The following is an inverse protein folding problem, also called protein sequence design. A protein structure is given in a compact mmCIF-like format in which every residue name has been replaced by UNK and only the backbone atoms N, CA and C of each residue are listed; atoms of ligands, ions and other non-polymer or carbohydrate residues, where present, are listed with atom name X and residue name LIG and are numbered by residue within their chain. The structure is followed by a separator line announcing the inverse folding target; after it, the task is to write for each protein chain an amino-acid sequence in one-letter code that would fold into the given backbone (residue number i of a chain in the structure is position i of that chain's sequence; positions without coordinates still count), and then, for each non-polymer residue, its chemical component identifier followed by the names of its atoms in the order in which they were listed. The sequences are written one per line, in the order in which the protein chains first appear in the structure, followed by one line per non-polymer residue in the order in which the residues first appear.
data_IF_595786202128
#
_entry.id   IF_595786202128
#
_cell.length_a   1.000
_cell.length_b   1.000
_cell.length_c   1.000
_cell.angle_alpha   90.00
_cell.angle_beta   90.00
_cell.angle_gamma   90.00
#
_symmetry.space_group_name_H-M   'P 1'
#
loop_
_entity.id
_entity.type
_entity.pdbx_description
1 polymer ?
#
# COMPACT_ATOMS: atom_id res chain seq x y z
N UNK A 1 -31.83 4.79 -11.29
CA UNK A 1 -31.66 3.49 -12.14
C UNK A 1 -32.31 2.43 -11.03
N UNK A 2 -33.77 1.94 -11.24
CA UNK A 2 -34.03 1.01 -10.35
C UNK A 2 -33.67 -0.16 -11.01
N UNK A 3 -32.44 -1.41 -10.72
CA UNK A 3 -31.78 -2.19 -11.24
C UNK A 3 -32.55 -3.32 -10.46
N UNK A 4 -32.99 -4.07 -11.51
CA UNK A 4 -33.67 -5.53 -11.94
C UNK A 4 -33.07 -6.73 -10.48
N UNK A 5 -33.87 -7.23 -9.63
CA UNK A 5 -33.42 -8.01 -8.47
C UNK A 5 -32.76 -9.40 -9.11
N UNK A 6 -33.27 -9.99 -10.20
CA UNK A 6 -33.00 -11.51 -10.55
C UNK A 6 -31.52 -11.18 -11.63
N UNK A 7 -31.41 -9.46 -12.02
CA UNK A 7 -29.75 -9.38 -12.22
C UNK A 7 -28.64 -8.87 -11.15
N UNK A 8 -28.82 -9.44 -9.62
CA UNK A 8 -28.09 -8.84 -8.53
C UNK A 8 -27.73 -9.90 -7.59
N UNK A 9 -28.29 -11.36 -8.01
CA UNK A 9 -27.65 -12.67 -7.02
C UNK A 9 -26.25 -13.04 -7.73
N UNK A 10 -25.16 -12.59 -7.17
CA UNK A 10 -24.27 -13.13 -7.69
C UNK A 10 -23.78 -14.64 -6.74
N UNK A 11 -23.51 -15.64 -7.57
CA UNK A 11 -22.98 -16.80 -7.07
C UNK A 11 -23.00 -17.12 -6.02
N UNK A 12 -22.89 -17.57 -4.45
CA UNK A 12 -22.31 -18.24 -3.32
C UNK A 12 -20.60 -18.36 -3.48
N UNK A 13 -20.79 -19.06 -4.89
CA UNK A 13 -19.26 -19.23 -5.70
C UNK A 13 -18.31 -18.09 -5.60
N UNK A 14 -18.58 -17.16 -5.68
CA UNK A 14 -17.77 -16.08 -6.48
C UNK A 14 -17.62 -15.10 -4.44
N UNK A 15 -18.89 -15.29 -4.09
CA UNK A 15 -18.06 -15.04 -2.65
C UNK A 15 -16.93 -15.73 -2.17
N UNK A 16 -17.64 -17.07 -1.91
CA UNK A 16 -16.21 -18.14 -1.15
C UNK A 16 -15.17 -17.99 -1.56
N UNK A 17 -14.99 -17.59 -2.96
CA UNK A 17 -13.61 -17.70 -3.88
C UNK A 17 -13.17 -15.87 -3.48
N UNK A 18 -13.81 -15.36 -3.23
CA UNK A 18 -13.09 -13.85 -3.24
C UNK A 18 -12.60 -14.31 -1.46
N UNK A 19 -13.68 -14.47 -0.45
CA UNK A 19 -12.86 -14.76 0.94
C UNK A 19 -11.33 -15.68 0.62
N UNK A 20 -11.67 -17.29 0.21
CA UNK A 20 -10.90 -17.88 -0.07
C UNK A 20 -9.71 -17.13 0.18
N UNK A 21 -9.49 -16.22 -1.57
CA UNK A 21 -7.93 -15.67 -1.44
C UNK A 21 -7.78 -14.75 -0.80
N UNK A 22 -9.11 -13.84 -0.24
CA UNK A 22 -8.41 -12.96 1.20
C UNK A 22 -7.73 -13.30 1.87
N UNK A 23 -8.50 -14.46 2.73
CA UNK A 23 -7.95 -15.82 3.98
C UNK A 23 -6.12 -16.33 3.52
N UNK A 24 -6.61 -16.47 1.80
CA UNK A 24 -5.08 -16.71 1.44
C UNK A 24 -3.83 -15.39 1.27
N UNK A 25 -4.29 -14.46 0.97
CA UNK A 25 -3.33 -13.01 1.28
C UNK A 25 -2.95 -12.81 2.91
N UNK A 26 -4.66 -13.10 3.21
CA UNK A 26 -4.04 -12.63 4.71
C UNK A 26 -2.75 -13.57 5.42
N UNK A 27 -3.02 -14.91 5.04
CA UNK A 27 -1.82 -15.95 5.43
C UNK A 27 -0.63 -15.73 4.83
N UNK A 28 -0.36 -15.16 3.66
CA UNK A 28 1.15 -15.10 3.25
C UNK A 28 1.42 -13.83 3.71
N UNK A 29 0.49 -12.66 4.45
CA UNK A 29 0.87 -11.78 4.91
C UNK A 29 1.48 -11.69 6.46
N UNK A 30 0.47 -13.01 7.36
CA UNK A 30 1.20 -13.27 8.67
C UNK A 30 2.36 -14.01 8.10
N UNK A 31 2.94 -14.89 7.02
CA UNK A 31 4.12 -15.70 6.95
C UNK A 31 5.06 -14.31 6.61
N UNK A 32 5.13 -13.36 6.91
CA UNK A 32 6.00 -12.10 6.54
C UNK A 32 6.56 -11.51 7.74
N UNK A 33 6.40 -11.57 9.34
CA UNK A 33 6.47 -12.10 10.62
C UNK A 33 6.89 -13.16 10.88
N UNK A 34 7.86 -13.40 11.22
CA UNK A 34 8.78 -14.58 11.90
C UNK A 34 7.79 -14.83 13.15
N UNK A 35 7.03 -14.05 14.07
CA UNK A 35 6.81 -14.28 15.38
C UNK A 35 5.42 -14.15 15.33
N UNK A 36 4.60 -14.78 14.38
CA UNK A 36 3.05 -14.57 14.00
C UNK A 36 2.75 -16.57 14.21
N UNK A 37 1.89 -16.82 15.51
CA UNK A 37 1.78 -17.90 16.15
C UNK A 37 0.53 -18.39 14.95
N UNK A 38 0.05 -19.66 15.21
CA UNK A 38 -1.17 -20.39 14.29
C UNK A 38 -2.43 -19.52 14.37
N UNK A 39 -2.21 -18.51 15.63
CA UNK A 39 -3.66 -18.02 15.69
C UNK A 39 -3.87 -16.63 15.58
N UNK A 40 -2.69 -16.02 15.57
CA UNK A 40 -1.98 -14.86 14.76
C UNK A 40 -2.21 -14.64 12.77
N UNK A 41 -2.20 -16.22 12.30
CA UNK A 41 -1.85 -16.36 10.78
C UNK A 41 -3.91 -16.81 10.60
N UNK A 42 -4.56 -17.57 11.65
CA UNK A 42 -5.88 -17.20 11.11
C UNK A 42 -6.60 -16.08 12.02
N UNK A 43 -6.08 -15.10 12.23
CA UNK A 43 -6.85 -14.18 12.76
C UNK A 43 -6.07 -13.00 11.73
N UNK A 44 -5.01 -13.43 10.89
CA UNK A 44 -4.77 -11.90 9.92
C UNK A 44 -5.80 -12.64 8.41
N UNK A 45 -5.64 -13.75 8.18
CA UNK A 45 -6.96 -14.80 7.23
C UNK A 45 -7.92 -14.25 7.28
N UNK A 46 -8.66 -14.76 8.93
CA UNK A 46 -10.13 -13.86 8.63
C UNK A 46 -10.33 -12.56 8.97
N UNK A 47 -9.14 -11.79 9.18
CA UNK A 47 -9.27 -9.97 8.49
C UNK A 47 -8.87 -9.77 7.61
N UNK A 48 -8.33 -10.54 6.57
CA UNK A 48 -8.62 -10.32 5.16
C UNK A 48 -9.82 -10.96 4.24
N UNK A 49 -9.90 -12.09 4.84
CA UNK A 49 -10.78 -12.59 3.78
C UNK A 49 -12.25 -12.48 4.15
N UNK A 50 -12.77 -11.61 5.78
CA UNK A 50 -14.09 -11.23 5.92
C UNK A 50 -13.84 -10.11 6.24
N UNK A 51 -13.21 -9.41 6.44
CA UNK A 51 -12.76 -7.55 6.77
C UNK A 51 -13.31 -6.98 6.09
N UNK A 52 -13.40 -6.74 4.79
CA UNK A 52 -13.76 -5.65 3.43
C UNK A 52 -15.48 -6.50 3.96
N UNK A 53 -16.01 -7.80 3.80
CA UNK A 53 -17.22 -7.80 4.02
C UNK A 53 -18.09 -7.37 5.34
N UNK A 54 -17.19 -7.54 6.11
CA UNK A 54 -17.89 -7.17 7.58
C UNK A 54 -17.80 -5.63 7.58
N UNK A 55 -16.81 -4.97 7.11
CA UNK A 55 -16.77 -3.28 7.11
C UNK A 55 -18.41 -2.86 6.58
N UNK A 56 -18.22 -3.48 5.21
CA UNK A 56 -19.42 -3.31 4.34
C UNK A 56 -20.52 -3.66 4.64
N UNK A 57 -20.95 -5.08 5.56
CA UNK A 57 -22.29 -5.19 6.41
C UNK A 57 -22.45 -4.58 7.30
N UNK A 58 -21.43 -3.71 8.30
CA UNK A 58 -21.84 -2.75 9.12
C UNK A 58 -22.21 -1.42 8.45
N UNK A 59 -21.76 -0.52 7.52
CA UNK A 59 -21.89 0.48 6.75
C UNK A 59 -23.14 0.11 5.92
N UNK A 60 -23.54 -0.68 5.90
CA UNK A 60 -25.17 -1.12 4.78
C UNK A 60 -26.25 -1.85 5.93
N UNK A 61 -25.77 -1.45 7.66
CA UNK A 61 -26.35 -1.93 8.55
C UNK A 61 -27.24 -3.40 8.21
N UNK A 62 -26.86 -4.34 7.82
CA UNK A 62 -27.09 -5.70 7.53
C UNK A 62 -26.22 -6.25 8.55
N UNK A 63 -26.98 -6.59 9.41
CA UNK A 63 -26.36 -6.97 10.80
C UNK A 63 -27.08 -7.88 11.02
N UNK A 64 -26.68 -9.52 11.50
CA UNK A 64 -25.08 -9.62 11.62
C UNK A 64 -24.52 -10.07 10.15
N UNK A 65 -23.06 -9.78 9.90
CA UNK A 65 -22.62 -9.70 8.73
C UNK A 65 -22.54 -11.30 7.87
N UNK A 66 -22.63 -11.00 6.65
CA UNK A 66 -22.82 -12.20 5.78
C UNK A 66 -21.95 -13.50 6.56
N UNK A 67 -20.58 -12.75 6.51
CA UNK A 67 -19.32 -13.89 6.56
C UNK A 67 -19.96 -13.98 7.99
N UNK A 68 -20.47 -13.93 9.02
CA UNK A 68 -20.55 -14.61 10.36
C UNK A 68 -22.12 -15.41 10.52
N UNK A 69 -22.99 -15.33 9.25
CA UNK A 69 -24.52 -16.30 9.07
C UNK A 69 -23.87 -17.25 8.86
N UNK A 70 -23.52 -17.42 7.65
CA UNK A 70 -22.74 -18.52 6.77
C UNK A 70 -21.90 -19.73 7.36
N UNK A 71 -21.75 -20.95 8.00
CA UNK A 71 -20.56 -21.17 8.01
C UNK A 71 -19.36 -21.54 7.00
N UNK A 72 -20.01 -21.65 5.70
CA UNK A 72 -19.05 -21.68 4.65
C UNK A 72 -17.84 -20.91 4.26
N UNK A 73 -18.32 -19.22 4.96
CA UNK A 73 -17.08 -18.47 5.11
C UNK A 73 -15.86 -18.67 5.91
N UNK A 74 -16.62 -19.35 7.06
CA UNK A 74 -15.56 -19.55 7.99
C UNK A 74 -14.43 -21.14 7.36
N UNK A 75 -15.38 -22.11 6.75
CA UNK A 75 -14.59 -23.26 6.02
C UNK A 75 -13.72 -23.01 5.19
N UNK A 76 -14.33 -22.32 4.16
CA UNK A 76 -13.09 -21.03 3.16
C UNK A 76 -11.57 -20.54 3.57
N UNK A 77 -12.00 -19.81 4.61
CA UNK A 77 -10.91 -19.25 5.56
C UNK A 77 -10.03 -19.92 5.93
N UNK A 78 -10.81 -20.64 6.53
CA UNK A 78 -9.73 -22.07 7.15
C UNK A 78 -8.68 -22.89 5.68
N UNK A 79 -9.75 -23.17 5.32
CA UNK A 79 -9.07 -23.91 4.09
C UNK A 79 -7.86 -23.46 3.39
N UNK A 80 -8.43 -22.19 3.30
CA UNK A 80 -7.04 -20.89 2.42
C UNK A 80 -6.28 -20.84 3.90
N UNK A 81 -6.61 -20.80 5.14
CA UNK A 81 -5.26 -20.57 5.70
C UNK A 81 -4.17 -21.93 6.32
N UNK A 82 -5.06 -23.11 5.78
CA UNK A 82 -4.16 -24.27 6.28
C UNK A 82 -3.49 -24.85 5.16
N UNK A 83 -3.75 -24.11 3.68
CA UNK A 83 -3.28 -23.68 2.53
C UNK A 83 -2.09 -23.23 2.35
N UNK A 84 -2.35 -22.29 2.92
CA UNK A 84 -1.44 -20.50 3.14
C UNK A 84 -0.27 -21.12 3.52
N UNK A 85 -0.24 -21.94 4.74
CA UNK A 85 0.83 -22.08 6.07
C UNK A 85 1.11 -23.18 5.62
N UNK A 86 0.79 -24.04 4.24
CA UNK A 86 1.40 -25.74 4.28
C UNK A 86 2.47 -25.28 3.12
N UNK A 87 1.87 -23.88 2.24
CA UNK A 87 2.86 -23.73 1.19
C UNK A 87 3.42 -22.72 1.18
N UNK A 88 3.68 -22.01 2.34
CA UNK A 88 4.12 -20.73 2.93
C UNK A 88 5.36 -20.28 2.21
N UNK A 89 6.99 -21.20 2.00
CA UNK A 89 7.64 -21.21 1.71
C UNK A 89 7.53 -21.04 -0.34
N UNK A 90 7.06 -22.01 -1.01
CA UNK A 90 6.59 -21.77 -2.24
C UNK A 90 6.14 -20.39 -2.83
N UNK A 91 4.86 -20.06 -1.96
CA UNK A 91 3.76 -18.52 -2.05
C UNK A 91 4.95 -17.83 -1.99
N UNK A 92 5.91 -17.43 -1.34
CA UNK A 92 6.70 -16.41 -1.42
C UNK A 92 7.74 -16.31 -2.68
N UNK A 93 7.88 -17.36 -2.80
CA UNK A 93 8.47 -17.48 -4.25
C UNK A 93 7.83 -17.22 -5.16
N UNK A 94 6.64 -17.05 -5.12
CA UNK A 94 5.16 -17.04 -6.23
C UNK A 94 5.56 -15.21 -6.22
N UNK A 95 5.56 -14.27 -5.75
CA UNK A 95 5.56 -12.90 -5.35
C UNK A 95 4.63 -11.81 -6.84
N UNK A 96 5.25 -12.60 -7.94
CA UNK A 96 4.44 -12.41 -9.33
C UNK A 96 2.96 -12.99 -9.96
N UNK A 97 2.75 -14.06 -9.06
CA UNK A 97 1.61 -14.44 -9.15
C UNK A 97 0.63 -14.28 -7.88
N UNK A 98 1.32 -13.85 -6.64
CA UNK A 98 0.73 -13.78 -5.58
C UNK A 98 0.19 -11.61 -5.82
N UNK A 99 0.72 -11.17 -6.59
CA UNK A 99 0.65 -9.86 -7.30
C UNK A 99 -1.15 -9.96 -7.85
N UNK A 100 -0.49 -10.33 -9.20
CA UNK A 100 -2.22 -10.83 -9.73
C UNK A 100 -3.27 -11.43 -8.90
N UNK A 101 -3.00 -12.65 -8.02
CA UNK A 101 -3.99 -12.50 -7.29
C UNK A 101 -4.94 -11.85 -6.38
N UNK A 102 -3.74 -11.40 -6.17
CA UNK A 102 -4.07 -10.09 -4.93
C UNK A 102 -5.07 -9.24 -6.05
N UNK A 103 -4.65 -8.57 -6.85
CA UNK A 103 -5.61 -7.92 -8.11
C UNK A 103 -6.93 -7.89 -8.32
N UNK A 104 -6.58 -9.76 -8.40
CA UNK A 104 -8.16 -10.24 -8.52
C UNK A 104 -9.03 -10.52 -7.20
N UNK A 105 -8.61 -10.61 -6.06
CA UNK A 105 -9.54 -10.07 -4.81
C UNK A 105 -9.90 -9.00 -4.96
N UNK A 106 -9.39 -8.04 -5.01
CA UNK A 106 -9.60 -6.73 -4.98
C UNK A 106 -10.70 -6.11 -5.91
N UNK A 107 -10.67 -6.64 -7.07
CA UNK A 107 -11.79 -6.87 -7.99
C UNK A 107 -12.82 -7.08 -7.74
N UNK A 108 -12.73 -8.17 -7.23
CA UNK A 108 -14.34 -9.17 -6.95
C UNK A 108 -14.43 -8.58 -5.78
N UNK A 109 -14.18 -8.40 -4.64
CA UNK A 109 -14.03 -7.35 -3.47
C UNK A 109 -14.81 -6.22 -3.86
N UNK A 110 -14.91 -5.68 -4.64
CA UNK A 110 -15.33 -4.50 -5.61
C UNK A 110 -16.88 -4.69 -5.80
N UNK A 111 -16.80 -5.49 -7.04
CA UNK A 111 -17.96 -5.89 -7.74
C UNK A 111 -19.16 -6.56 -6.20
N UNK A 112 -18.58 -7.50 -5.49
CA UNK A 112 -19.40 -8.00 -4.75
C UNK A 112 -20.07 -7.04 -3.58
N UNK A 113 -18.94 -5.81 -2.96
CA UNK A 113 -19.20 -4.61 -2.73
C UNK A 113 -20.40 -4.03 -3.14
N UNK A 114 -20.22 -3.38 -4.35
CA UNK A 114 -21.15 -2.76 -5.16
C UNK A 114 -22.57 -3.40 -5.63
N UNK A 115 -22.11 -4.71 -5.39
CA UNK A 115 -23.38 -5.18 -5.92
C UNK A 115 -24.89 -5.24 -4.43
N UNK A 116 -23.71 -5.82 -3.24
CA UNK A 116 -24.64 -5.99 -2.11
C UNK A 116 -25.13 -4.13 -1.68
N UNK A 117 -24.35 -3.05 -1.84
CA UNK A 117 -24.83 -2.24 -1.38
C UNK A 117 -26.01 -1.68 -2.51
N UNK A 118 -26.07 -1.80 -3.65
CA UNK A 118 -27.25 -2.27 -4.71
C UNK A 118 -28.63 -2.87 -4.49
N UNK A 119 -28.56 -3.98 -3.76
CA UNK A 119 -29.57 -4.74 -3.56
C UNK A 119 -29.83 -4.29 -1.55
N UNK A 120 -29.16 -3.68 -0.83
CA UNK A 120 -29.72 -2.92 0.16
C UNK A 120 -30.40 -1.72 -0.40
N UNK A 121 -30.51 -1.35 -1.54
CA UNK A 121 -31.35 -0.06 -1.85
C UNK A 121 -30.64 1.39 -1.77
N UNK A 122 -29.25 1.08 -1.66
CA UNK A 122 -28.51 2.51 -1.93
C UNK A 122 -28.21 3.06 -3.35
N UNK A 123 -28.06 4.06 -3.65
CA UNK A 123 -28.14 4.81 -4.96
C UNK A 123 -26.41 4.28 -5.78
N UNK A 124 -26.31 4.36 -6.81
CA UNK A 124 -25.10 3.64 -7.37
C UNK A 124 -23.90 4.54 -6.88
N UNK A 125 -23.75 5.94 -6.56
CA UNK A 125 -22.64 6.46 -6.24
C UNK A 125 -22.00 6.16 -4.80
N UNK A 126 -22.73 6.36 -3.96
CA UNK A 126 -22.61 5.38 -2.47
C UNK A 126 -22.21 3.73 -2.60
N UNK A 127 -22.99 3.19 -3.46
CA UNK A 127 -22.54 1.77 -3.61
C UNK A 127 -21.24 1.36 -4.14
N UNK A 128 -20.68 2.48 -5.32
CA UNK A 128 -19.13 2.34 -5.52
C UNK A 128 -18.42 2.58 -4.67
N UNK A 129 -18.96 3.47 -3.60
CA UNK A 129 -17.91 4.06 -2.89
C UNK A 129 -17.88 2.74 -1.76
N UNK A 130 -18.70 1.93 -0.95
CA UNK A 130 -18.69 1.02 0.03
C UNK A 130 -18.40 -0.25 -1.00
N UNK A 131 -18.43 -0.37 -2.41
CA UNK A 131 -17.62 -1.27 -3.35
C UNK A 131 -15.78 -0.78 -3.34
N UNK A 132 -15.74 -0.06 -3.00
CA UNK A 132 -14.12 0.08 -2.96
C UNK A 132 -13.19 0.04 -1.67
N UNK A 133 -14.17 0.70 -0.53
CA UNK A 133 -14.02 0.16 0.85
C UNK A 133 -14.57 -1.10 1.15
N UNK A 134 -15.11 -1.61 0.44
CA UNK A 134 -15.07 -3.19 0.65
C UNK A 134 -13.60 -4.18 0.14
N UNK A 135 -13.11 -3.72 -0.49
CA UNK A 135 -12.10 -4.11 -1.65
C UNK A 135 -10.59 -3.67 -0.94
N UNK A 136 -10.88 -2.81 -0.26
CA UNK A 136 -9.40 -1.97 0.24
C UNK A 136 -9.61 -2.78 1.86
N UNK A 137 -10.63 -3.00 2.69
CA UNK A 137 -10.82 -2.81 4.30
C UNK A 137 -10.11 -4.19 5.04
N UNK A 138 -10.25 -5.34 3.69
CA UNK A 138 -9.69 -6.54 4.28
C UNK A 138 -8.20 -5.99 4.66
N UNK A 139 -7.20 -5.75 3.72
CA UNK A 139 -6.05 -5.52 3.44
C UNK A 139 -5.55 -4.51 4.85
N UNK A 140 -6.53 -3.22 4.97
CA UNK A 140 -6.06 -2.15 5.51
C UNK A 140 -6.45 -2.87 7.47
N UNK A 141 -6.88 -3.69 7.27
CA UNK A 141 -7.60 -4.38 9.15
C UNK A 141 -6.10 -4.95 9.18
N UNK A 142 -5.49 -5.85 7.94
CA UNK A 142 -4.15 -6.47 8.21
C UNK A 142 -3.14 -5.71 8.43
N UNK A 143 -3.16 -4.68 8.18
CA UNK A 143 -1.81 -3.50 8.19
C UNK A 143 -1.66 -3.42 9.86
N UNK A 144 -3.30 -3.10 10.37
CA UNK A 144 -3.80 -2.21 11.21
C UNK A 144 -2.89 -3.28 12.48
N UNK A 145 -3.75 -4.85 12.52
CA UNK A 145 -3.28 -6.31 12.77
C UNK A 145 -2.25 -6.10 12.99
N UNK A 146 -0.95 -5.94 11.97
CA UNK A 146 0.20 -6.10 12.11
C UNK A 146 0.92 -4.69 12.74
N UNK A 147 0.48 -3.78 13.11
CA UNK A 147 0.96 -2.77 13.31
C UNK A 147 1.99 -1.86 12.37
N UNK A 148 1.70 -2.00 10.97
CA UNK A 148 2.49 -1.60 9.97
C UNK A 148 1.46 -0.21 9.36
N UNK A 149 2.27 0.92 8.46
CA UNK A 149 1.84 1.59 8.15
C UNK A 149 1.23 0.77 6.56
N UNK A 150 -0.38 1.31 6.44
CA UNK A 150 -0.81 0.69 5.48
C UNK A 150 -0.69 0.95 3.91
N UNK A 151 -0.27 -0.48 3.49
CA UNK A 151 -0.02 -0.44 2.36
C UNK A 151 -0.33 -0.34 1.15
N UNK A 152 -2.36 0.50 1.64
CA UNK A 152 -3.03 1.24 0.64
C UNK A 152 -2.97 2.90 1.06
N UNK A 153 -2.45 3.31 2.53
CA UNK A 153 -1.88 4.91 2.40
C UNK A 153 -0.41 5.52 1.86
N UNK A 154 0.74 4.23 2.05
CA UNK A 154 1.76 4.07 2.00
C UNK A 154 2.30 3.65 0.10
N UNK A 155 3.53 3.86 0.07
CA UNK A 155 4.85 3.90 -1.52
C UNK A 155 3.56 2.27 -2.08
N UNK A 156 2.99 2.21 -2.61
CA UNK A 156 2.57 1.18 -3.60
C UNK A 156 1.71 1.27 -4.93
N UNK A 157 1.29 0.20 -5.43
CA UNK A 157 0.31 0.46 -6.81
C UNK A 157 -0.87 0.99 -6.21
N UNK A 158 -1.52 1.66 -7.23
CA UNK A 158 -2.49 2.58 -6.74
C UNK A 158 -3.89 1.14 -6.64
N UNK A 159 -4.10 0.67 -5.16
CA UNK A 159 -4.73 -0.28 -4.73
C UNK A 159 -6.51 0.29 -4.57
N UNK A 160 -6.13 1.52 -3.82
CA UNK A 160 -7.78 1.76 -3.63
C UNK A 160 -8.40 2.74 -5.13
N UNK A 161 -7.69 2.97 -6.17
CA UNK A 161 -8.21 3.79 -7.20
C UNK A 161 -8.24 2.25 -8.63
N UNK A 162 -7.54 1.31 -7.77
CA UNK A 162 -7.85 0.24 -8.92
C UNK A 162 -9.25 -0.44 -8.22
N UNK A 163 -9.37 -0.76 -7.14
CA UNK A 163 -10.53 -0.98 -6.14
C UNK A 163 -11.61 0.24 -6.67
N UNK A 164 -11.30 0.93 -6.81
CA UNK A 164 -12.15 2.67 -7.30
C UNK A 164 -12.67 2.14 -8.26
N UNK A 165 -12.34 1.82 -9.80
CA UNK A 165 -12.02 2.10 -11.10
C UNK A 165 -13.42 0.37 -11.21
N UNK A 166 -12.54 -0.54 -10.24
CA UNK A 166 -13.51 -1.68 -10.53
C UNK A 166 -15.10 -1.25 -10.14
N UNK A 167 -14.88 -1.09 -8.95
CA UNK A 167 -16.22 -0.33 -8.73
C UNK A 167 -17.39 0.05 -9.30
N UNK A 168 -16.49 1.23 -10.22
CA UNK A 168 -17.53 2.26 -10.90
C UNK A 168 -17.70 1.96 -12.39
N UNK A 169 -16.87 0.50 -12.67
CA UNK A 169 -17.01 -0.32 -14.28
C UNK A 169 -18.34 -1.25 -14.25
N UNK A 170 -18.37 -1.93 -12.52
CA UNK A 170 -19.56 -2.65 -11.52
C UNK A 170 -20.67 -2.18 -11.89
N UNK A 171 -20.70 -0.49 -11.19
CA UNK A 171 -21.94 -0.13 -10.89
C UNK A 171 -22.37 0.53 -12.38
N UNK A 172 -21.83 0.84 -13.35
CA UNK A 172 -22.33 1.19 -14.48
C UNK A 172 -23.19 0.12 -15.50
N UNK A 173 -22.15 -0.71 -15.22
CA UNK A 173 -22.51 -1.96 -16.42
C UNK A 173 -23.38 -3.21 -16.03
N UNK A 174 -23.95 -2.69 -14.58
CA UNK A 174 -24.67 -4.24 -13.83
C UNK A 174 -25.77 -3.47 -14.47
N UNK A 175 -26.73 -2.55 -15.01
CA UNK A 175 -27.62 -1.98 -15.78
C UNK A 175 -28.01 -2.92 -17.09
N UNK A 176 -27.01 -3.49 -17.80
CA UNK A 176 -26.79 -3.65 -19.40
C UNK A 176 -26.36 -4.87 -19.80
N UNK A 177 -25.67 -5.81 -18.87
CA UNK A 177 -24.91 -6.87 -19.04
C UNK A 177 -25.19 -7.38 -17.82
N UNK A 178 -25.09 -9.10 -18.14
CA UNK A 178 -25.20 -9.96 -17.55
C UNK A 178 -24.17 -9.71 -16.03
N UNK A 179 -24.71 -10.63 -14.64
CA UNK A 179 -23.70 -10.07 -13.63
C UNK A 179 -22.60 -10.54 -13.75
N UNK A 180 -22.59 -12.01 -14.30
CA UNK A 180 -21.02 -12.43 -14.22
C UNK A 180 -20.25 -11.69 -15.02
N UNK A 181 -20.38 -11.45 -16.30
CA UNK A 181 -19.94 -10.80 -17.44
C UNK A 181 -19.63 -9.31 -16.64
N UNK A 182 -20.23 -8.61 -16.06
CA UNK A 182 -20.60 -7.41 -15.72
C UNK A 182 -18.73 -7.59 -14.24
N UNK A 183 -18.86 -8.37 -13.37
CA UNK A 183 -17.91 -9.22 -12.52
C UNK A 183 -16.37 -9.16 -13.30
N UNK A 184 -16.39 -10.40 -14.44
CA UNK A 184 -15.38 -10.21 -15.18
C UNK A 184 -14.92 -8.75 -15.80
N UNK A 185 -15.80 -8.01 -16.55
CA UNK A 185 -14.97 -6.82 -16.65
C UNK A 185 -14.47 -6.16 -16.22
N UNK A 186 -14.96 -5.77 -14.73
CA UNK A 186 -14.87 -4.76 -13.58
C UNK A 186 -13.86 -5.30 -13.39
N UNK A 187 -13.16 -6.49 -12.73
CA UNK A 187 -12.25 -7.32 -12.61
C UNK A 187 -11.27 -6.71 -13.64
N UNK A 188 -11.40 -7.12 -14.79
CA UNK A 188 -10.37 -6.89 -15.31
C UNK A 188 -9.90 -5.35 -15.64
N UNK A 189 -10.94 -4.52 -15.20
CA UNK A 189 -10.37 -2.98 -15.20
C UNK A 189 -9.57 -2.47 -14.14
N UNK A 190 -9.94 -3.37 -12.76
CA UNK A 190 -9.32 -3.51 -11.83
C UNK A 190 -7.70 -3.99 -12.27
N UNK A 191 -7.73 -5.07 -12.90
CA UNK A 191 -5.97 -5.23 -12.90
C UNK A 191 -5.39 -4.29 -14.20
N UNK A 192 -6.22 -3.67 -15.10
CA UNK A 192 -5.90 -2.97 -16.18
C UNK A 192 -5.28 -1.75 -15.04
N UNK A 193 -5.73 -1.22 -14.41
CA UNK A 193 -5.54 -0.02 -13.66
C UNK A 193 -4.33 -0.19 -12.40
N UNK A 194 -4.38 -1.25 -12.27
CA UNK A 194 -3.13 -1.76 -11.69
C UNK A 194 -2.07 -2.39 -12.09
N UNK A 195 -1.89 -2.85 -13.29
CA UNK A 195 -0.49 -2.44 -13.88
C UNK A 195 -0.44 -1.37 -14.60
N UNK A 196 -0.84 -0.23 -14.36
CA UNK A 196 -0.49 0.56 -14.27
C UNK A 196 0.81 0.96 -13.57
N UNK A 197 0.73 0.58 -12.42
CA UNK A 197 1.35 1.16 -11.16
C UNK A 197 3.08 0.61 -11.70
N UNK A 198 2.77 -0.89 -12.17
CA UNK A 198 4.63 -1.53 -12.58
C UNK A 198 4.84 -0.99 -14.47
N UNK A 199 3.97 -1.10 -14.95
CA UNK A 199 4.23 -0.58 -16.22
C UNK A 199 4.53 1.05 -16.80
N UNK A 200 4.32 1.87 -16.00
CA UNK A 200 4.16 3.52 -15.92
C UNK A 200 5.15 4.12 -15.31
N UNK A 201 5.27 2.63 -14.15
CA UNK A 201 6.28 3.66 -12.56
C UNK A 201 5.16 4.65 -12.35
N UNK A 202 3.64 4.54 -12.17
CA UNK A 202 2.82 5.34 -11.85
C UNK A 202 2.29 5.46 -10.12
N UNK A 203 2.79 6.64 -9.27
CA UNK A 203 2.50 6.54 -7.71
C UNK A 203 1.79 7.39 -7.88
N UNK A 204 0.48 7.50 -6.91
CA UNK A 204 0.00 8.25 -6.29
C UNK A 204 0.30 9.69 -6.13
N UNK A 205 0.18 10.98 -6.70
CA UNK A 205 0.37 11.76 -6.04
C UNK A 205 0.68 12.02 -4.54
N UNK A 206 1.93 12.65 -4.42
CA UNK A 206 1.76 13.37 -2.66
C UNK A 206 2.31 14.47 -2.75
N UNK A 207 0.50 14.95 -2.46
CA UNK A 207 0.43 16.14 -2.06
C UNK A 207 1.35 17.24 -1.21
N UNK A 208 2.12 16.30 -0.09
CA UNK A 208 3.51 16.60 1.12
C UNK A 208 4.54 16.54 0.54
N UNK A 209 5.27 15.47 0.00
CA UNK A 209 6.61 15.47 -1.04
C UNK A 209 6.58 16.66 -1.93
N UNK A 210 5.64 16.68 -2.63
CA UNK A 210 5.28 17.66 -3.53
C UNK A 210 5.54 19.47 -3.13
N UNK A 211 4.73 19.57 -2.20
CA UNK A 211 4.96 20.50 -1.23
C UNK A 211 6.91 21.10 -0.95
N UNK A 212 6.87 20.10 -0.26
CA UNK A 212 8.71 20.20 0.34
C UNK A 212 9.42 20.05 -1.01
N UNK A 213 9.49 19.27 -2.13
CA UNK A 213 10.24 19.39 -3.13
C UNK A 213 10.25 21.16 -3.84
N UNK A 214 8.68 21.43 -3.74
CA UNK A 214 8.92 22.76 -4.46
C UNK A 214 9.59 23.51 -3.10
N UNK A 215 9.07 23.68 -1.99
CA UNK A 215 9.58 24.71 -1.08
C UNK A 215 11.53 24.50 -0.85
N UNK A 216 12.10 23.31 -1.07
CA UNK A 216 13.56 23.15 -1.08
C UNK A 216 14.42 24.03 -2.20
N UNK A 217 13.56 23.55 -3.31
CA UNK A 217 13.46 24.04 -4.69
C UNK A 217 13.59 25.22 -4.66
N UNK A 218 12.74 26.20 -4.07
CA UNK A 218 12.34 27.62 -4.03
C UNK A 218 13.47 28.34 -3.36
N UNK A 219 13.70 27.45 -2.09
CA UNK A 219 14.58 28.18 -1.15
C UNK A 219 16.33 28.17 -2.11
N UNK A 220 16.46 26.63 -2.77
CA UNK A 220 17.51 26.77 -3.42
C UNK A 220 17.88 27.53 -4.53
N UNK A 221 16.74 28.06 -5.43
CA UNK A 221 16.92 28.76 -6.40
C UNK A 221 17.19 30.35 -5.52
N UNK A 222 16.77 30.51 -4.61
CA UNK A 222 16.88 32.40 -3.71
C UNK A 222 18.23 32.06 -3.05
N UNK A 223 18.93 31.26 -2.27
CA UNK A 223 19.75 30.99 -2.01
C UNK A 223 21.27 31.44 -3.39
N UNK A 224 21.21 30.54 -4.34
CA UNK A 224 21.62 30.61 -5.68
C UNK A 224 21.78 32.42 -6.44
N UNK A 225 20.91 33.06 -5.77
CA UNK A 225 20.39 34.19 -6.40
C UNK A 225 21.14 35.35 -5.26
N UNK A 226 20.89 34.61 -4.19
CA UNK A 226 21.71 35.54 -3.25
C UNK A 226 23.13 35.39 -2.76
N UNK A 227 23.52 34.69 -3.69
CA UNK A 227 25.13 34.01 -3.64
C UNK A 227 25.30 33.33 -1.79
N UNK A 228 24.28 33.15 -1.23
CA UNK A 228 24.43 32.39 0.01
C UNK A 228 24.45 31.29 0.17
N UNK A 229 24.53 30.18 -0.78
CA UNK A 229 25.40 28.58 -1.10
C UNK A 229 26.18 28.21 -0.42
N UNK A 230 26.10 27.00 0.35
CA UNK A 230 27.15 26.37 0.81
C UNK A 230 28.56 26.05 -0.36
N UNK A 231 29.43 26.00 0.09
CA UNK A 231 30.70 25.73 -0.88
C UNK A 231 30.16 23.85 -1.29
N UNK A 232 30.59 24.28 -2.48
CA UNK A 232 30.42 22.73 -3.30
C UNK A 232 28.79 22.23 -4.09
N UNK A 233 27.89 23.25 -2.91
CA UNK A 233 26.06 22.87 -3.97
C UNK A 233 26.15 23.90 -5.29
N UNK A 234 26.83 25.07 -5.39
CA UNK A 234 27.28 25.89 -6.41
C UNK A 234 27.13 25.17 -7.87
N UNK A 235 28.30 24.10 -8.18
CA UNK A 235 28.23 23.81 -9.19
C UNK A 235 27.17 22.55 -9.41
N UNK A 236 26.06 21.67 -8.86
CA UNK A 236 24.95 21.27 -9.40
C UNK A 236 24.18 22.20 -10.09
N UNK A 237 24.63 21.42 -11.50
CA UNK A 237 23.28 21.43 -12.96
C UNK A 237 21.79 21.81 -12.52
N UNK A 238 21.01 22.87 -12.83
CA UNK A 238 19.55 22.77 -12.20
C UNK A 238 18.64 21.16 -12.90
N UNK A 239 18.81 20.80 -12.39
CA UNK A 239 18.33 19.27 -12.98
C UNK A 239 18.05 18.35 -11.63
N UNK A 240 16.84 17.10 -12.09
CA UNK A 240 17.00 16.34 -10.68
C UNK A 240 18.10 15.70 -9.94
N UNK A 241 19.10 15.83 -10.32
CA UNK A 241 19.78 14.76 -9.31
C UNK A 241 20.46 16.55 -8.00
N UNK A 242 20.81 17.83 -8.80
CA UNK A 242 20.41 18.67 -8.09
C UNK A 242 19.53 18.08 -6.03
N UNK A 243 18.47 18.23 -6.49
CA UNK A 243 17.04 17.38 -5.36
C UNK A 243 17.33 16.03 -5.25
N UNK A 244 18.23 15.36 -5.97
CA UNK A 244 18.40 13.89 -5.25
C UNK A 244 19.69 14.22 -4.24
N UNK A 245 20.97 15.11 -4.12
CA UNK A 245 21.68 14.88 -3.94
C UNK A 245 21.53 15.68 -1.85
N UNK A 246 20.12 16.50 -2.77
CA UNK A 246 20.01 17.46 -1.25
C UNK A 246 19.13 16.87 -0.61
N UNK A 247 17.86 16.32 -1.29
CA UNK A 247 17.08 15.01 -0.28
C UNK A 247 17.26 13.76 -0.03
N UNK A 248 18.49 13.53 0.43
CA UNK A 248 19.00 12.54 0.28
C UNK A 248 18.38 11.65 -0.15
N UNK A 249 17.62 11.28 -1.57
CA UNK A 249 17.43 10.26 -2.46
C UNK A 249 18.63 9.80 -3.21
N UNK A 250 19.03 8.58 -2.53
CA UNK A 250 20.44 8.19 -3.36
C UNK A 250 21.24 8.12 -4.57
N UNK A 251 21.25 9.63 -5.08
CA UNK A 251 21.75 9.43 -6.71
C UNK A 251 22.66 8.26 -6.62
N UNK A 252 22.46 7.23 -6.96
CA UNK A 252 23.38 5.98 -7.58
C UNK A 252 24.18 6.37 -8.77
N UNK A 253 25.57 6.66 -8.23
CA UNK A 253 26.21 7.02 -9.37
C UNK A 253 26.36 6.22 -10.01
N UNK A 254 25.64 6.83 -11.57
CA UNK A 254 26.73 6.13 -12.81
C UNK A 254 28.30 5.88 -12.45
N UNK A 255 28.50 4.77 -11.94
CA UNK A 255 30.48 4.29 -11.54
C UNK A 255 30.47 3.57 -12.74
N UNK A 256 31.54 4.55 -13.50
CA UNK A 256 32.09 3.82 -14.64
C UNK A 256 32.56 2.12 -14.38
N UNK A 257 32.39 0.99 -14.48
CA UNK A 257 33.26 -0.32 -14.59
C UNK A 257 33.85 -0.10 -15.04
N UNK A 258 35.15 -0.13 -14.15
CA UNK A 258 36.80 -0.54 -14.80
C UNK A 258 36.52 -1.92 -13.99
N UNK A 259 36.72 -3.22 -15.07
CA UNK A 259 36.64 -4.38 -14.78
C UNK A 259 37.19 -5.60 -13.82
N UNK A 260 38.79 -4.30 -13.72
CA UNK A 260 39.47 -4.91 -12.71
C UNK A 260 39.40 -5.35 -11.19
N UNK A 261 39.14 -4.91 -10.49
CA UNK A 261 38.63 -5.00 -9.36
C UNK A 261 37.73 -5.64 -8.27
N UNK A 262 37.17 -6.53 -8.83
CA UNK A 262 36.42 -7.73 -7.81
C UNK A 262 37.01 -8.63 -7.63
N UNK A 263 38.59 -8.62 -8.05
CA UNK A 263 39.11 -10.44 -7.42
C UNK A 263 39.74 -10.04 -6.02
N UNK A 264 39.72 -9.42 -5.14
CA UNK A 264 40.41 -8.80 -4.11
C UNK A 264 39.58 -9.24 -2.44
N UNK A 265 38.59 -9.90 -2.29
CA UNK A 265 37.66 -9.76 -2.04
C UNK A 265 37.12 -11.06 -1.45
N UNK A 266 37.58 -11.76 -1.50
CA UNK A 266 36.96 -13.65 -0.98
C UNK A 266 37.04 -13.68 0.41
N UNK A 267 36.41 -14.15 1.45
CA UNK A 267 36.61 -14.12 2.91
C UNK A 267 37.28 -15.19 2.90
N UNK A 268 38.57 -14.97 3.89
CA UNK A 268 39.05 -16.03 4.63
C UNK A 268 38.24 -16.49 5.98
N UNK A 269 38.43 -17.82 6.81
CA UNK A 269 37.84 -18.23 7.64
C UNK A 269 38.61 -17.96 8.93
N UNK A 270 38.35 -17.53 9.70
CA UNK A 270 38.67 -18.33 11.36
C UNK A 270 37.79 -17.73 12.61
N UNK A 271 36.87 -17.93 13.52
CA UNK A 271 36.07 -18.17 14.58
C UNK A 271 35.05 -17.37 15.33
N UNK A 272 34.25 -17.99 15.70
CA UNK A 272 33.04 -17.60 16.75
C UNK A 272 33.53 -17.39 18.04
N UNK A 273 33.00 -16.46 18.62
CA UNK A 273 33.53 -15.68 19.95
C UNK A 273 32.04 -14.61 20.32
N UNK A 274 30.84 -14.98 20.97
CA UNK A 274 30.01 -14.46 22.14
C UNK A 274 29.12 -13.21 21.47
N UNK A 275 27.92 -13.04 21.72
CA UNK A 275 27.09 -12.63 21.21
C UNK A 275 26.31 -11.70 22.21
N UNK A 276 26.43 -10.53 22.70
CA UNK A 276 25.25 -9.82 23.11
C UNK A 276 24.23 -9.16 22.19
N UNK A 277 23.15 -9.64 22.63
CA UNK A 277 22.07 -8.94 22.59
C UNK A 277 21.76 -8.38 21.27
N UNK A 278 20.40 -9.03 20.56
CA UNK A 278 20.60 -8.28 19.21
C UNK A 278 19.09 -7.13 19.65
N UNK A 279 19.54 -5.98 19.85
CA UNK A 279 18.68 -5.34 19.38
C UNK A 279 18.15 -5.43 18.04
N UNK A 280 16.68 -5.10 17.83
CA UNK A 280 16.74 -5.66 16.24
C UNK A 280 16.31 -4.41 15.79
N UNK A 281 17.36 -3.71 15.27
CA UNK A 281 17.39 -2.55 14.52
C UNK A 281 16.24 -2.17 13.26
N UNK A 282 15.12 -1.70 13.74
CA UNK A 282 14.04 -1.51 12.77
C UNK A 282 14.97 -0.55 11.53
N UNK A 283 14.88 -0.80 10.50
CA UNK A 283 15.48 0.08 9.34
C UNK A 283 14.26 1.21 9.36
N UNK A 284 13.89 2.30 9.61
CA UNK A 284 12.96 3.06 9.33
C UNK A 284 13.70 3.68 7.86
N UNK A 285 12.92 3.09 7.21
CA UNK A 285 13.41 3.20 5.86
C UNK A 285 12.90 5.36 5.34
N UNK A 286 12.69 5.40 6.30
CA UNK A 286 12.37 7.68 6.31
C UNK A 286 14.08 7.84 7.07
N UNK A 287 15.03 7.00 7.77
CA UNK A 287 15.92 7.39 7.84
C UNK A 287 17.15 7.74 7.04
N UNK A 288 17.59 9.00 6.80
CA UNK A 288 19.11 8.60 5.73
C UNK A 288 20.02 8.27 6.18
N UNK A 289 20.39 6.77 5.74
CA UNK A 289 21.57 6.18 6.15
C UNK A 289 22.71 6.90 6.21
N UNK A 290 23.68 6.95 7.50
CA UNK A 290 24.67 7.76 7.59
C UNK A 290 25.65 6.99 6.26
N UNK A 291 26.48 8.46 5.57
CA UNK A 291 27.50 7.83 4.82
C UNK A 291 27.62 9.01 4.13
N UNK A 292 27.99 9.85 4.32
CA UNK A 292 28.36 11.29 3.33
C UNK A 292 27.53 11.96 2.42
N UNK A 293 27.15 12.84 2.70
CA UNK A 293 26.94 14.09 2.15
C UNK A 293 26.20 15.38 3.59
N UNK A 294 27.18 15.89 4.19
CA UNK A 294 26.69 16.52 5.52
C UNK A 294 26.15 17.78 5.29
N UNK A 295 26.85 18.33 4.22
CA UNK A 295 26.34 19.79 4.09
C UNK A 295 25.45 20.19 3.33
N UNK A 296 24.62 19.62 2.74
CA UNK A 296 23.25 19.77 1.88
C UNK A 296 22.03 18.91 3.51
N UNK A 297 22.16 18.57 4.15
CA UNK A 297 21.17 18.21 5.14
C UNK A 297 21.33 18.60 6.31
N UNK A 298 22.64 19.46 6.36
CA UNK A 298 22.57 20.66 7.58
C UNK A 298 22.27 21.44 7.02
N UNK A 299 22.12 22.32 5.60
CA UNK A 299 21.63 23.39 5.11
C UNK A 299 19.80 23.21 4.60
N UNK A 300 19.30 21.90 4.75
CA UNK A 300 18.30 21.45 5.18
C UNK A 300 17.40 21.69 6.15
N UNK A 301 18.25 20.54 7.41
CA UNK A 301 17.89 21.06 8.78
C UNK A 301 17.46 22.55 9.15
N UNK A 302 18.53 23.65 8.43
CA UNK A 302 18.36 24.75 9.12
C UNK A 302 17.35 25.68 8.13
N UNK A 303 16.35 25.14 7.32
CA UNK A 303 15.56 26.02 6.87
C UNK A 303 14.05 25.16 7.22
N UNK A 304 14.60 24.02 8.42
CA UNK A 304 13.12 23.61 9.27
C UNK A 304 13.33 23.62 10.35
N UNK A 305 14.40 24.46 10.79
CA UNK A 305 14.60 25.15 12.13
C UNK A 305 13.93 26.64 11.95
N UNK A 306 13.86 27.54 10.87
CA UNK A 306 13.49 28.75 10.78
C UNK A 306 11.81 28.97 10.85
N UNK A 307 11.82 27.85 10.39
CA UNK A 307 9.99 27.59 10.41
C UNK A 307 9.35 27.58 12.09
N UNK A 308 10.09 26.53 12.86
CA UNK A 308 9.92 26.13 14.23
C UNK A 308 10.26 27.75 15.33
N UNK A 309 11.23 28.43 14.79
CA UNK A 309 11.45 29.60 15.21
C UNK A 309 10.59 31.05 15.47
N UNK A 310 9.67 31.20 13.78
CA UNK A 310 8.66 32.17 13.48
C UNK A 310 6.93 31.33 13.88
N UNK A 311 6.75 30.39 14.05
CA UNK A 311 6.17 29.67 14.71
C UNK A 311 5.34 29.79 17.23
N UNK A 312 7.29 29.93 17.01
CA UNK A 312 7.10 30.28 18.71
C UNK A 312 6.79 31.71 19.25
N UNK A 313 7.09 32.85 18.33
CA UNK A 313 7.05 34.10 18.23
C UNK A 313 6.16 34.70 18.15
N UNK A 314 4.81 34.16 17.50
CA UNK A 314 3.67 34.84 17.15
C UNK A 314 2.60 34.58 18.77
N UNK A 315 2.82 33.70 19.73
CA UNK A 315 2.05 32.98 20.87
C UNK A 315 2.47 33.99 21.93
N UNK A 316 3.63 34.45 21.83
CA UNK A 316 3.52 35.49 23.54
C UNK A 316 4.09 37.33 23.21
N UNK A 317 2.58 38.00 22.23
CA UNK A 317 2.30 38.84 22.40
C UNK A 317 0.99 38.69 22.24
N UNK A 318 0.08 38.81 23.61
CA UNK A 318 -0.94 39.33 23.69
C UNK A 318 -0.18 40.08 25.27
N UNK A 319 -0.55 41.20 25.43
CA UNK A 319 -0.25 42.48 26.09
C UNK A 319 -1.93 42.69 26.92
N UNK A 320 -1.80 42.18 28.41
CA UNK A 320 -3.04 42.15 29.48
C UNK A 320 -3.88 43.43 29.69
#
# INVERSE_FOLDING_TARGET
MTVLPELLELPLAINLLAVFFGALGGTIRAGEDEHTDIVGVFTLAAAMGFGGGIIRDVLLGNLPPAAIRDPLYFVAAFVAAAIGMGFLYYLHKLGRFLWWLDSIIIGLFACVGVNTALLAGVKILPAVVIGMIASVGGLMLTDILQGRPSSIMYLGPPNAVSGLAGAITYGVLISFVDPILTTVLATAATIGVRLTGPLFHTRVPQPRKHAYELKVRTAFKRARKEGTLPEGLGDLAPGTGALAAVSGLGAVPALAEDPESISALAPQDEPVAAEPEAETIYIDEYSPGLGSSSAAEEWIASLEDEETGESGEAEEQQPA
#
